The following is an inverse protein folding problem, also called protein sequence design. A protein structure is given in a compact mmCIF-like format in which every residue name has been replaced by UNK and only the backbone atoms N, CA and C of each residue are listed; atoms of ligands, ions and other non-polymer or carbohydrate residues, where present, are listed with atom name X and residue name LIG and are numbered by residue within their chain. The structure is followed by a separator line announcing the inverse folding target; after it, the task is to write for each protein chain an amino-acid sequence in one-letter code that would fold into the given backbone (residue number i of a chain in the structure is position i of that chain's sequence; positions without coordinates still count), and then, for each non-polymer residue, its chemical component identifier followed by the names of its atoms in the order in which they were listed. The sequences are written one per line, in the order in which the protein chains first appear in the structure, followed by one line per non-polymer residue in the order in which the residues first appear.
data_IF_714586667382
#
_entry.id   IF_714586667382
#
_cell.length_a   1.000
_cell.length_b   1.000
_cell.length_c   1.000
_cell.angle_alpha   90.00
_cell.angle_beta   90.00
_cell.angle_gamma   90.00
#
_symmetry.space_group_name_H-M   'P 1'
#
loop_
_entity.id
_entity.type
_entity.pdbx_description
1 polymer ?
#
# COMPACT_ATOMS: atom_id res chain seq x y z
N UNK A 1 43.20 -45.08 -4.26
CA UNK A 1 42.07 -45.44 -4.39
C UNK A 1 41.19 -44.41 -4.11
N UNK A 2 40.75 -43.11 -4.96
CA UNK A 2 39.60 -42.23 -5.84
C UNK A 2 38.48 -42.34 -4.87
N UNK A 3 38.46 -40.77 -4.25
CA UNK A 3 37.16 -40.54 -3.59
C UNK A 3 37.56 -38.74 -3.89
N UNK A 4 36.96 -38.47 -5.08
CA UNK A 4 37.08 -36.81 -5.43
C UNK A 4 36.74 -37.02 -6.47
N UNK A 5 35.51 -37.33 -6.96
CA UNK A 5 35.23 -36.66 -8.82
C UNK A 5 33.91 -36.69 -8.40
N UNK A 6 32.78 -36.58 -7.50
CA UNK A 6 31.65 -36.28 -7.62
C UNK A 6 31.13 -35.08 -7.30
N UNK A 7 31.50 -34.34 -6.32
CA UNK A 7 31.60 -33.13 -6.09
C UNK A 7 31.28 -31.80 -7.27
N UNK A 8 32.52 -31.67 -8.41
CA UNK A 8 32.30 -31.68 -9.16
C UNK A 8 30.98 -30.82 -10.39
N UNK A 9 30.73 -32.51 -10.79
CA UNK A 9 29.73 -32.66 -11.83
C UNK A 9 28.33 -31.94 -11.46
N UNK A 10 27.72 -31.93 -10.32
CA UNK A 10 26.64 -31.38 -9.88
C UNK A 10 26.72 -29.66 -10.22
N UNK A 11 27.62 -28.97 -9.96
CA UNK A 11 27.90 -27.46 -9.97
C UNK A 11 27.99 -27.08 -11.08
N UNK A 12 28.69 -27.54 -11.90
CA UNK A 12 28.51 -27.43 -13.26
C UNK A 12 27.08 -27.68 -14.58
N UNK A 13 26.90 -28.95 -13.97
CA UNK A 13 25.01 -28.93 -14.17
C UNK A 13 23.88 -28.29 -13.90
N UNK A 14 24.27 -27.43 -12.64
CA UNK A 14 23.66 -26.51 -12.21
C UNK A 14 23.92 -24.93 -12.93
N UNK A 15 25.11 -24.65 -13.07
CA UNK A 15 25.52 -23.52 -13.85
C UNK A 15 25.13 -23.54 -15.18
N UNK A 16 24.76 -24.76 -16.03
CA UNK A 16 24.33 -25.22 -17.06
C UNK A 16 22.86 -25.13 -17.31
N UNK A 17 22.23 -24.86 -16.41
CA UNK A 17 21.19 -25.55 -16.22
C UNK A 17 20.37 -23.84 -15.68
N UNK A 18 20.97 -23.35 -15.34
CA UNK A 18 21.13 -21.91 -14.76
C UNK A 18 21.19 -20.77 -16.26
N UNK A 19 22.15 -21.05 -17.11
CA UNK A 19 22.64 -20.28 -18.42
C UNK A 19 21.45 -20.80 -19.29
N UNK A 20 20.81 -22.07 -19.26
CA UNK A 20 19.79 -22.35 -20.45
C UNK A 20 18.42 -21.48 -20.01
N UNK A 21 18.13 -21.69 -18.30
CA UNK A 21 16.78 -20.58 -18.12
C UNK A 21 17.31 -19.45 -18.29
N UNK A 22 18.27 -18.86 -18.60
CA UNK A 22 18.67 -16.88 -18.74
C UNK A 22 18.39 -16.96 -20.35
N UNK A 23 18.95 -18.41 -21.66
CA UNK A 23 18.27 -18.12 -23.17
C UNK A 23 17.00 -18.26 -23.20
N UNK A 24 16.25 -18.52 -22.33
CA UNK A 24 14.65 -18.65 -22.78
C UNK A 24 14.16 -17.38 -22.17
N UNK A 25 13.78 -16.08 -22.82
CA UNK A 25 13.15 -15.45 -22.84
C UNK A 25 11.82 -15.47 -22.11
N UNK A 26 11.24 -16.70 -22.44
CA UNK A 26 9.30 -16.66 -22.02
C UNK A 26 9.70 -17.59 -20.64
N UNK A 27 10.62 -18.51 -20.17
CA UNK A 27 10.77 -19.14 -19.14
C UNK A 27 11.23 -18.15 -18.07
N UNK A 28 12.40 -16.48 -18.32
CA UNK A 28 12.35 -15.87 -17.58
C UNK A 28 11.70 -14.82 -17.35
N UNK A 29 10.39 -14.41 -18.05
CA UNK A 29 9.45 -14.25 -18.23
C UNK A 29 8.69 -14.63 -17.35
N UNK A 30 8.60 -15.77 -17.15
CA UNK A 30 7.03 -16.63 -16.62
C UNK A 30 8.21 -16.80 -14.95
N UNK A 31 9.18 -16.98 -14.62
CA UNK A 31 9.93 -16.61 -13.04
C UNK A 31 9.75 -15.47 -13.12
N UNK A 32 10.20 -14.19 -13.79
CA UNK A 32 9.91 -13.11 -13.60
C UNK A 32 8.79 -12.89 -13.02
N UNK A 33 7.93 -13.17 -13.56
CA UNK A 33 6.39 -12.86 -13.56
C UNK A 33 5.69 -14.02 -11.96
N UNK A 34 6.48 -14.67 -11.24
CA UNK A 34 6.66 -15.39 -10.54
C UNK A 34 7.42 -15.13 -9.59
N UNK A 35 8.22 -14.05 -9.55
CA UNK A 35 9.84 -13.56 -8.57
C UNK A 35 8.68 -12.25 -8.38
N UNK A 36 8.01 -11.72 -9.06
CA UNK A 36 6.70 -10.96 -8.44
C UNK A 36 5.43 -11.17 -7.34
N UNK A 37 6.19 -12.80 -6.70
CA UNK A 37 5.27 -13.57 -6.11
C UNK A 37 6.19 -14.18 -4.35
N UNK A 38 7.30 -13.03 -4.26
CA UNK A 38 7.97 -13.62 -3.25
C UNK A 38 6.48 -12.11 -2.66
N UNK A 39 6.42 -12.19 -1.03
CA UNK A 39 5.38 -11.58 -0.20
C UNK A 39 6.15 -9.79 -0.86
N UNK A 40 5.64 -9.17 -1.52
CA UNK A 40 5.80 -8.36 -1.88
C UNK A 40 5.45 -7.19 -0.52
N UNK A 41 6.51 -6.27 0.13
CA UNK A 41 6.70 -5.03 0.98
C UNK A 41 5.62 -4.62 0.43
N UNK A 42 4.45 -3.93 1.39
CA UNK A 42 3.33 -3.45 0.97
C UNK A 42 3.91 -1.86 0.84
N UNK A 43 5.54 -1.56 1.49
CA UNK A 43 5.77 -0.74 0.79
C UNK A 43 6.39 -0.11 -0.15
N UNK A 44 6.02 -1.06 -1.58
CA UNK A 44 6.18 -0.36 -2.63
C UNK A 44 5.04 0.00 -3.22
N UNK A 45 4.18 -0.58 -2.48
CA UNK A 45 2.40 0.09 -2.99
C UNK A 45 2.38 1.73 -2.58
N UNK A 46 3.25 1.86 -1.25
CA UNK A 46 3.29 3.48 -0.56
C UNK A 46 4.13 4.16 -2.10
N UNK A 47 5.42 3.98 -2.56
CA UNK A 47 5.77 4.34 -3.60
C UNK A 47 4.79 4.72 -4.69
N UNK A 48 3.99 3.46 -4.85
CA UNK A 48 2.82 3.98 -6.05
C UNK A 48 2.30 4.73 -5.60
N UNK A 49 1.82 4.70 -4.78
CA UNK A 49 0.28 5.80 -4.38
C UNK A 49 1.22 7.19 -4.37
N UNK A 50 2.47 7.31 -3.98
CA UNK A 50 2.84 8.48 -4.05
C UNK A 50 3.29 8.96 -5.93
N UNK A 51 3.78 8.38 -6.61
CA UNK A 51 3.87 8.40 -7.63
C UNK A 51 2.58 8.39 -8.34
N UNK A 52 1.65 7.92 -8.21
CA UNK A 52 0.28 7.84 -8.98
C UNK A 52 -0.72 10.07 -8.40
N UNK A 53 -0.18 9.97 -7.31
CA UNK A 53 -0.24 11.56 -6.86
C UNK A 53 0.04 12.55 -7.41
N UNK A 54 1.27 11.85 -8.06
CA UNK A 54 1.83 13.35 -9.05
C UNK A 54 1.08 13.73 -10.29
N UNK A 55 0.91 15.46 -10.18
CA UNK A 55 0.65 16.45 -11.67
C UNK A 55 1.55 16.09 -12.76
N UNK A 56 1.15 16.98 -13.85
CA UNK A 56 1.60 17.33 -14.83
C UNK A 56 2.68 17.62 -14.86
N UNK A 57 3.04 18.50 -13.51
CA UNK A 57 4.76 19.12 -13.33
C UNK A 57 5.32 18.28 -12.93
N UNK A 58 5.26 16.59 -12.20
CA UNK A 58 5.49 15.69 -11.56
C UNK A 58 5.75 15.93 -9.90
N UNK A 59 4.56 16.75 -9.34
CA UNK A 59 4.71 17.30 -8.08
C UNK A 59 3.29 16.20 -7.37
N UNK A 60 4.23 15.75 -6.10
CA UNK A 60 3.61 14.76 -5.90
C UNK A 60 2.44 15.52 -4.79
N UNK A 61 1.15 14.68 -4.76
CA UNK A 61 0.00 15.61 -3.78
C UNK A 61 -0.13 14.90 -2.74
N UNK A 62 0.84 13.34 -2.56
CA UNK A 62 0.79 12.65 -1.21
C UNK A 62 2.30 12.70 -0.94
N UNK A 63 2.48 13.25 0.74
CA UNK A 63 3.24 13.36 1.49
C UNK A 63 3.55 11.79 2.51
N UNK A 64 2.38 11.66 2.86
CA UNK A 64 2.19 10.45 3.68
C UNK A 64 1.26 9.80 3.34
N UNK A 65 1.19 8.44 3.30
CA UNK A 65 0.46 7.16 3.45
C UNK A 65 0.64 6.20 4.09
N UNK A 66 0.01 5.16 4.03
CA UNK A 66 -0.24 3.73 4.82
C UNK A 66 -1.47 2.82 4.51
N UNK A 67 -0.85 1.36 4.62
CA UNK A 67 -2.14 0.16 4.06
C UNK A 67 -2.31 -0.22 5.70
N UNK A 68 -3.03 -0.28 5.84
CA UNK A 68 -3.74 -1.22 6.88
C UNK A 68 -4.99 -2.32 6.93
N UNK A 69 -4.25 -3.31 7.86
CA UNK A 69 -5.71 -4.93 7.18
C UNK A 69 -6.72 -4.36 8.19
N UNK A 70 -8.39 -4.52 8.21
CA UNK A 70 -9.36 -4.17 7.51
C UNK A 70 -10.08 -5.17 8.84
N UNK A 71 -9.42 -6.17 9.23
CA UNK A 71 -9.50 -7.31 10.23
C UNK A 71 -8.65 -6.57 11.41
N UNK A 72 -8.87 -5.62 12.14
CA UNK A 72 -8.29 -5.08 13.18
C UNK A 72 -6.70 -3.93 13.18
N UNK A 73 -6.90 -3.33 11.92
CA UNK A 73 -5.95 -1.96 11.42
C UNK A 73 -4.40 -2.25 12.06
N UNK A 74 -4.57 -3.59 12.06
CA UNK A 74 -2.86 -3.95 11.89
C UNK A 74 -1.79 -3.25 10.37
N UNK A 75 -0.79 -2.38 10.57
CA UNK A 75 -0.45 -1.73 9.73
C UNK A 75 0.92 -2.87 8.75
N UNK A 76 0.16 -2.68 7.73
CA UNK A 76 0.89 -3.56 6.58
C UNK A 76 2.09 -2.79 5.90
N UNK A 77 2.47 -1.57 6.29
CA UNK A 77 3.54 -1.20 5.90
C UNK A 77 4.79 -0.43 7.03
N UNK A 78 5.65 -0.55 6.83
CA UNK A 78 6.77 -0.61 7.46
C UNK A 78 7.04 1.31 8.13
N UNK A 79 6.81 1.22 9.01
CA UNK A 79 7.19 2.98 9.30
C UNK A 79 8.81 3.59 8.92
N UNK A 80 9.30 2.75 8.04
CA UNK A 80 11.21 2.69 7.73
C UNK A 80 10.73 4.02 6.59
N UNK A 81 9.57 3.94 5.24
CA UNK A 81 9.17 4.58 4.61
C UNK A 81 9.44 6.27 4.93
N UNK A 82 10.22 6.80 4.22
CA UNK A 82 10.11 8.50 4.53
C UNK A 82 8.54 8.71 3.76
N UNK A 83 7.59 8.15 3.40
CA UNK A 83 6.29 8.76 2.89
C UNK A 83 5.13 7.85 4.13
N UNK A 84 5.27 7.18 5.32
CA UNK A 84 5.32 6.73 6.12
C UNK A 84 4.07 7.03 7.12
N UNK A 85 2.56 7.12 6.86
CA UNK A 85 1.96 7.83 7.78
C UNK A 85 2.04 7.05 9.25
N UNK A 86 2.59 7.75 9.72
CA UNK A 86 2.86 7.04 11.79
C UNK A 86 2.24 7.16 12.91
N UNK A 87 0.83 6.82 12.25
CA UNK A 87 -0.50 6.60 13.46
C UNK A 87 -0.27 5.66 14.05
N UNK A 88 -1.13 5.48 15.61
CA UNK A 88 -0.75 4.81 16.55
C UNK A 88 -1.99 3.67 16.15
N UNK A 89 -1.74 1.86 16.91
CA UNK A 89 -2.54 0.80 16.53
C UNK A 89 -4.08 1.25 16.90
N UNK A 90 -4.24 1.89 18.02
CA UNK A 90 -5.16 2.33 18.40
C UNK A 90 -6.56 3.30 17.53
N UNK A 91 -5.62 4.48 16.80
CA UNK A 91 -6.04 5.31 15.65
C UNK A 91 -6.52 4.29 14.48
N UNK A 92 -5.35 3.38 13.83
CA UNK A 92 -5.95 2.18 12.30
C UNK A 92 -6.36 1.70 13.09
N UNK A 93 -7.05 1.02 14.26
CA UNK A 93 -8.33 -0.26 14.62
C UNK A 93 -9.39 0.63 15.15
N UNK A 94 -9.49 1.55 15.14
CA UNK A 94 -10.92 2.75 14.96
C UNK A 94 -11.00 2.83 13.67
N UNK A 95 -10.39 3.29 12.35
CA UNK A 95 -10.72 3.43 11.46
C UNK A 95 -11.14 2.00 10.52
N UNK A 96 -10.50 0.93 10.70
CA UNK A 96 -10.55 -0.95 10.71
C UNK A 96 -12.03 -1.22 11.06
N UNK A 97 -12.18 -0.66 12.50
CA UNK A 97 -13.65 -1.05 12.44
C UNK A 97 -14.74 -0.58 12.20
N UNK A 98 -14.65 0.72 11.80
CA UNK A 98 -15.49 1.99 10.93
C UNK A 98 -15.83 1.40 9.84
N UNK A 99 -14.96 1.04 8.88
CA UNK A 99 -14.75 0.58 7.37
C UNK A 99 -15.57 -1.05 7.94
N UNK A 100 -15.21 -2.00 8.58
CA UNK A 100 -15.65 -3.06 8.44
C UNK A 100 -17.07 -2.76 8.65
N UNK A 101 -17.75 -2.45 10.06
CA UNK A 101 -19.35 -2.01 9.95
C UNK A 101 -19.60 -1.77 9.00
N UNK A 102 -19.00 -0.31 8.40
CA UNK A 102 -19.88 0.20 7.62
C UNK A 102 -20.68 1.59 8.11
N UNK A 103 -20.30 1.49 9.45
CA UNK A 103 -20.72 2.60 10.50
C UNK A 103 -19.77 3.84 10.70
N UNK A 104 -20.21 4.64 10.02
CA UNK A 104 -19.16 6.23 9.89
C UNK A 104 -19.85 7.50 11.43
N UNK A 105 -21.05 7.09 12.32
CA UNK A 105 -21.46 7.44 13.21
C UNK A 105 -20.40 8.08 14.12
N UNK A 106 -19.70 7.58 14.45
CA UNK A 106 -18.69 8.11 15.26
C UNK A 106 -17.32 8.85 14.54
N UNK A 107 -17.10 8.71 13.34
CA UNK A 107 -16.03 9.71 13.00
C UNK A 107 -17.21 11.12 12.40
N UNK A 108 -18.56 11.21 12.33
CA UNK A 108 -19.32 12.41 12.44
C UNK A 108 -19.42 13.17 13.94
N UNK A 109 -19.44 12.21 14.70
CA UNK A 109 -19.49 13.01 16.12
C UNK A 109 -18.19 13.11 16.75
N UNK A 110 -17.19 12.26 16.73
CA UNK A 110 -15.69 12.54 17.19
C UNK A 110 -14.32 12.66 16.41
N UNK A 111 -15.10 13.12 15.05
CA UNK A 111 -13.91 12.84 13.97
C UNK A 111 -13.37 11.88 14.01
N UNK A 112 -11.68 12.20 12.77
CA UNK A 112 -11.07 10.90 12.51
C UNK A 112 -9.96 11.01 13.10
N UNK A 113 -9.20 10.71 14.04
CA UNK A 113 -7.72 10.83 14.65
C UNK A 113 -6.70 10.25 13.75
N UNK A 114 -5.68 10.56 13.12
CA UNK A 114 -4.36 10.11 12.65
C UNK A 114 -3.06 10.92 12.81
N UNK A 115 -1.85 10.22 13.41
CA UNK A 115 -0.73 11.27 13.79
C UNK A 115 -1.20 11.88 15.08
N UNK A 116 -2.20 11.53 16.16
CA UNK A 116 -2.78 12.65 16.99
C UNK A 116 -3.45 13.79 16.67
N UNK A 117 -3.77 14.13 15.13
CA UNK A 117 -4.52 15.04 14.49
C UNK A 117 -5.73 14.37 14.22
N UNK A 118 -6.91 15.40 14.89
CA UNK A 118 -8.19 15.43 14.81
C UNK A 118 -8.46 15.91 12.93
N UNK A 119 -9.00 14.83 11.91
CA UNK A 119 -9.57 15.58 10.88
C UNK A 119 -11.07 15.50 10.71
N UNK A 120 -12.18 15.86 10.39
CA UNK A 120 -13.29 16.12 10.21
C UNK A 120 -13.97 15.38 8.94
N UNK A 121 -14.88 14.52 9.09
CA UNK A 121 -15.20 13.74 8.22
C UNK A 121 -16.26 14.74 6.75
N UNK A 122 -15.75 14.80 5.84
CA UNK A 122 -16.50 15.53 4.82
C UNK A 122 -17.58 14.90 3.95
N UNK A 123 -16.97 13.71 3.63
CA UNK A 123 -18.61 12.97 3.00
C UNK A 123 -17.60 11.15 3.14
N UNK A 124 -18.37 10.94 3.27
CA UNK A 124 -18.51 8.82 3.04
C UNK A 124 -18.81 8.72 1.28
N UNK A 125 -18.73 7.41 0.40
CA UNK A 125 -19.43 7.15 -0.62
C UNK A 125 -19.43 5.38 -0.33
N UNK A 126 -20.51 5.49 -0.31
CA UNK A 126 -20.95 3.38 -0.64
C UNK A 126 -20.27 2.80 0.62
N UNK A 127 -19.91 3.54 1.25
CA UNK A 127 -19.15 2.50 2.98
C UNK A 127 -18.29 2.22 2.67
N UNK A 128 -17.34 2.83 1.25
CA UNK A 128 -16.00 2.51 0.58
C UNK A 128 -15.14 3.06 0.78
N UNK A 129 -14.98 4.31 0.25
CA UNK A 129 -14.77 5.57 0.80
C UNK A 129 -14.79 6.49 1.94
N UNK A 130 -13.77 7.39 2.36
CA UNK A 130 -13.92 8.46 3.38
C UNK A 130 -13.12 9.49 2.79
N UNK A 131 -13.34 10.42 3.15
CA UNK A 131 -12.68 11.60 2.74
C UNK A 131 -12.82 12.27 4.43
N UNK A 132 -11.64 12.59 4.62
CA UNK A 132 -11.51 13.77 5.68
C UNK A 132 -10.79 15.08 5.83
N UNK A 133 -10.99 16.02 6.51
CA UNK A 133 -10.34 17.50 6.18
C UNK A 133 -10.03 18.00 7.65
N UNK A 134 -8.91 18.88 7.51
CA UNK A 134 -8.45 20.13 8.66
C UNK A 134 -8.17 21.15 8.30
N UNK A 135 -8.46 21.88 8.23
CA UNK A 135 -8.21 23.38 7.98
C UNK A 135 -6.84 23.81 8.32
N UNK A 136 -5.54 24.07 7.58
CA UNK A 136 -4.46 24.61 8.26
C UNK A 136 -3.55 23.12 8.37
N UNK A 137 -4.09 21.93 8.33
CA UNK A 137 -3.65 20.73 8.17
C UNK A 137 -3.32 19.97 6.84
N UNK A 138 -4.56 19.40 6.37
CA UNK A 138 -4.56 19.01 5.00
C UNK A 138 -5.99 18.38 4.88
N UNK A 139 -5.41 16.86 4.39
CA UNK A 139 -6.60 15.87 3.81
C UNK A 139 -6.64 14.75 3.87
N UNK A 140 -7.34 13.36 4.64
CA UNK A 140 -7.25 12.16 4.37
C UNK A 140 -8.34 11.49 3.75
N UNK A 141 -7.47 10.66 2.65
CA UNK A 141 -8.98 9.97 1.63
C UNK A 141 -8.29 8.24 1.82
N UNK A 142 -9.23 7.81 2.29
CA UNK A 142 -9.38 6.06 2.63
C UNK A 142 -10.57 5.26 1.94
N UNK A 143 -9.87 4.28 0.79
CA UNK A 143 -10.57 3.49 0.60
C UNK A 143 -10.79 1.93 0.97
N UNK A 144 -11.45 1.57 2.06
CA UNK A 144 -11.42 0.07 1.12
C UNK A 144 -11.22 -1.06 0.31
N UNK A 145 -10.65 -1.92 0.73
CA UNK A 145 -10.52 -3.15 0.13
C UNK A 145 -11.12 -4.52 0.62
N UNK A 146 -10.98 -5.85 -0.08
CA UNK A 146 -11.44 -7.11 0.64
C UNK A 146 -11.44 -7.06 2.15
N UNK A 147 -9.91 -6.69 2.42
CA UNK A 147 -8.81 -6.91 3.20
C UNK A 147 -8.33 -5.84 3.94
N UNK A 148 -8.01 -4.69 3.03
CA UNK A 148 -7.02 -4.22 3.58
C UNK A 148 -7.81 -1.81 3.25
N UNK A 149 -7.42 -1.21 3.99
CA UNK A 149 -7.51 -0.17 4.01
C UNK A 149 -6.71 0.61 3.59
N UNK A 150 -6.21 1.75 2.76
CA UNK A 150 -5.27 2.40 1.26
C UNK A 150 -5.63 3.60 1.94
N UNK A 151 -4.66 4.37 3.18
CA UNK A 151 -4.95 5.57 3.25
C UNK A 151 -3.96 6.95 3.13
N UNK A 152 -4.31 7.70 2.34
CA UNK A 152 -3.10 8.64 1.68
C UNK A 152 -3.82 9.88 2.47
N UNK A 153 -2.53 10.51 2.23
CA UNK A 153 -2.52 12.07 3.58
C UNK A 153 -1.81 13.33 2.30
N UNK A 154 -2.94 14.37 2.24
CA UNK A 154 -2.83 15.40 1.35
C UNK A 154 -2.60 16.58 1.92
N UNK A 155 -1.36 16.83 2.07
CA UNK A 155 -0.56 18.11 2.85
C UNK A 155 -1.35 19.43 2.76
N UNK A 156 -1.42 20.50 3.11
CA UNK A 156 -1.99 21.52 2.74
C UNK A 156 -1.42 22.34 1.60
N UNK A 157 -2.22 22.99 0.74
CA UNK A 157 -1.88 23.16 -0.56
C UNK A 157 -2.04 22.17 -1.85
N UNK A 158 -2.28 20.97 -1.41
CA UNK A 158 -1.86 19.98 -1.97
C UNK A 158 -3.68 19.91 -3.22
N UNK A 159 -3.29 18.79 -3.70
CA UNK A 159 -4.78 18.64 -4.65
C UNK A 159 -5.28 17.38 -4.18
N UNK A 160 -6.37 17.20 -3.83
CA UNK A 160 -6.73 16.21 -3.53
C UNK A 160 -7.60 15.58 -4.35
N UNK A 161 -7.89 15.88 -5.32
CA UNK A 161 -7.95 14.78 -6.33
C UNK A 161 -7.12 14.19 -7.04
N UNK A 162 -6.09 14.83 -6.92
CA UNK A 162 -4.98 13.60 -7.31
C UNK A 162 -4.39 12.85 -6.28
N UNK A 163 -5.17 12.64 -4.82
CA UNK A 163 -4.96 12.00 -3.75
C UNK A 163 -6.05 11.55 -3.53
N UNK A 164 -6.78 11.37 -4.23
CA UNK A 164 -8.33 10.29 -4.47
C UNK A 164 -7.70 9.55 -5.83
N UNK A 165 -7.60 9.92 -6.53
CA UNK A 165 -7.23 9.11 -7.59
C UNK A 165 -6.17 7.99 -7.13
N UNK A 166 -4.73 8.32 -6.72
CA UNK A 166 -3.83 7.85 -6.37
C UNK A 166 -4.05 6.16 -4.62
N UNK A 167 -4.80 6.82 -4.38
CA UNK A 167 -5.60 6.07 -3.45
C UNK A 167 -6.01 5.09 -4.01
N UNK A 168 -7.48 5.80 -5.10
CA UNK A 168 -7.91 4.77 -5.98
C UNK A 168 -7.54 3.52 -6.45
N UNK A 169 -6.48 3.99 -7.37
CA UNK A 169 -5.56 3.28 -7.94
C UNK A 169 -4.71 1.89 -7.32
N UNK A 170 -4.15 2.48 -6.12
CA UNK A 170 -3.53 1.28 -5.58
C UNK A 170 -4.79 0.24 -4.67
N UNK A 171 -5.95 0.90 -4.37
CA UNK A 171 -7.14 0.04 -3.76
C UNK A 171 -7.46 -0.79 -4.49
N UNK A 172 -7.72 -0.66 -5.91
CA UNK A 172 -8.25 -1.47 -7.14
C UNK A 172 -6.74 -2.61 -7.65
N UNK A 173 -5.68 -1.94 -7.64
CA UNK A 173 -5.06 -2.81 -7.37
C UNK A 173 -5.15 -4.33 -6.62
N UNK A 174 -5.03 -3.91 -5.08
CA UNK A 174 -4.83 -4.87 -4.02
C UNK A 174 -6.31 -5.74 -4.26
N UNK A 175 -7.37 -5.16 -4.88
CA UNK A 175 -9.01 -5.73 -4.96
C UNK A 175 -8.51 -6.95 -6.19
N UNK A 176 -7.76 -6.12 -7.10
CA UNK A 176 -7.45 -7.52 -8.17
C UNK A 176 -6.49 -7.78 -7.45
N UNK A 177 -5.69 -8.50 -6.62
CA UNK A 177 -4.70 -9.49 -5.88
C UNK A 177 -5.51 -10.09 -4.90
N UNK A 178 -7.17 -9.99 -4.92
CA UNK A 178 -7.77 -10.71 -3.69
C UNK A 178 -7.74 -10.05 -2.64
N UNK A 179 -7.04 -8.54 -2.53
CA UNK A 179 -6.64 -8.06 -0.82
C UNK A 179 -7.63 -7.27 -0.55
#
# INVERSE_FOLDING_TARGET
KIKEIKTSSNVEKASLFLSSIKQDSVLLDQLRKKEHWLPMSFDSYINDLVTQSKDTSGTAHVDRCCIIGLNGGALWTTAASPYALKGSQTEFTNIARAFKSKDFSDFVAFGIIVEETKYYLLREEGGKIVYAKKREYGALTMQVTKSAIVIGYCPEGGRHGNTNKAVAVVAECLESLGT
#
